data_IF_070188243056
#
_entry.id   IF_070188243056
#
_cell.length_a   1.000
_cell.length_b   1.000
_cell.length_c   1.000
_cell.angle_alpha   90.00
_cell.angle_beta   90.00
_cell.angle_gamma   90.00
#
_symmetry.space_group_name_H-M   'P 1'
#
loop_
_entity.id
_entity.type
_entity.pdbx_description
1 polymer ?
#
# COMPACT_ATOMS: atom_id res chain seq x y z
N UNK A 1 32.46 2.73 -14.59
CA UNK A 1 31.89 1.66 -14.76
C UNK A 1 30.94 1.59 -13.11
N UNK A 2 30.93 2.28 -12.17
CA UNK A 2 29.82 1.88 -10.77
C UNK A 2 28.65 2.22 -11.64
N UNK A 3 28.53 3.40 -12.08
CA UNK A 3 27.16 3.99 -12.30
C UNK A 3 26.32 3.25 -13.43
N UNK A 4 27.05 2.32 -14.37
CA UNK A 4 26.25 1.53 -15.02
C UNK A 4 25.33 0.26 -14.88
N UNK A 5 26.42 0.02 -13.62
CA UNK A 5 25.50 -1.50 -12.52
C UNK A 5 24.73 -1.06 -11.88
N UNK A 6 24.71 0.36 -11.49
CA UNK A 6 23.54 1.20 -10.44
C UNK A 6 22.38 1.17 -10.98
N UNK A 7 22.77 1.91 -12.19
CA UNK A 7 21.40 2.40 -12.99
C UNK A 7 20.69 1.03 -13.09
N UNK A 8 21.61 -0.16 -13.80
CA UNK A 8 20.33 -1.48 -13.93
C UNK A 8 20.26 -2.49 -12.69
N UNK A 9 20.47 -2.28 -12.11
CA UNK A 9 20.43 -2.30 -10.62
C UNK A 9 18.98 -1.58 -10.33
N UNK A 10 18.98 -0.77 -10.14
CA UNK A 10 17.89 0.72 -9.92
C UNK A 10 16.46 -0.07 -10.44
N UNK A 11 17.01 -0.23 -12.09
CA UNK A 11 15.91 -0.87 -13.41
C UNK A 11 15.39 -1.56 -12.96
N UNK A 12 16.20 -3.12 -12.59
CA UNK A 12 15.83 -4.38 -11.77
C UNK A 12 14.95 -4.15 -10.81
N UNK A 13 15.15 -3.23 -9.63
CA UNK A 13 14.39 -3.59 -8.20
C UNK A 13 13.13 -2.66 -9.13
N UNK A 14 13.45 -1.65 -9.92
CA UNK A 14 11.95 -1.22 -9.84
C UNK A 14 10.80 -1.87 -10.64
N UNK A 15 11.73 -2.69 -11.42
CA UNK A 15 10.57 -3.69 -11.94
C UNK A 15 10.40 -4.68 -11.58
N UNK A 16 10.71 -4.90 -10.46
CA UNK A 16 10.16 -5.77 -8.99
C UNK A 16 9.37 -5.24 -8.66
N UNK A 17 8.80 -4.35 -8.67
CA UNK A 17 7.81 -3.59 -7.78
C UNK A 17 6.63 -3.42 -9.35
N UNK A 18 6.74 -3.61 -10.21
CA UNK A 18 5.72 -3.11 -11.56
C UNK A 18 4.98 -4.07 -11.63
N UNK A 19 4.80 -5.10 -10.17
CA UNK A 19 3.78 -6.26 -10.88
C UNK A 19 2.20 -5.64 -10.47
N UNK A 20 2.09 -4.39 -9.57
CA UNK A 20 0.64 -4.12 -9.12
C UNK A 20 -0.20 -5.13 -7.85
N UNK A 21 0.89 -5.96 -7.56
CA UNK A 21 0.05 -6.56 -6.37
C UNK A 21 0.21 -5.94 -5.11
N UNK A 22 1.12 -5.12 -4.71
CA UNK A 22 1.47 -4.51 -3.47
C UNK A 22 0.52 -2.98 -4.04
N UNK A 23 0.25 -2.81 -5.07
CA UNK A 23 -0.87 -1.42 -5.58
C UNK A 23 -2.10 -1.78 -4.87
N UNK A 24 -2.54 -3.48 -5.96
CA UNK A 24 -4.00 -4.32 -5.13
C UNK A 24 -4.16 -4.19 -3.49
N UNK A 25 -3.30 -4.63 -3.28
CA UNK A 25 -3.39 -4.86 -1.62
C UNK A 25 -3.64 -3.97 -0.45
N UNK A 26 -3.15 -3.11 -0.71
CA UNK A 26 -2.90 -1.24 -0.51
C UNK A 26 -4.03 -0.82 -0.72
N UNK A 27 -4.62 -1.12 -1.54
CA UNK A 27 -5.86 -0.07 -2.51
C UNK A 27 -6.91 -0.82 -1.97
N UNK A 28 -7.05 -2.25 -1.64
CA UNK A 28 -8.30 -2.93 -0.69
C UNK A 28 -8.33 -2.72 1.23
N UNK A 29 -6.85 -2.54 1.06
CA UNK A 29 -6.55 -1.90 2.66
C UNK A 29 -7.18 -0.88 2.93
N UNK A 30 -6.81 0.45 1.77
CA UNK A 30 -7.55 1.54 2.47
C UNK A 30 -9.12 1.41 1.97
N UNK A 31 -9.71 0.57 1.38
CA UNK A 31 -11.17 0.55 1.02
C UNK A 31 -11.76 -0.06 1.84
N UNK A 32 -11.04 -0.94 2.51
CA UNK A 32 -11.73 -1.89 3.45
C UNK A 32 -11.47 -1.07 5.20
N UNK A 33 -11.01 -0.27 5.04
CA UNK A 33 -10.50 0.77 6.45
C UNK A 33 -11.94 1.99 6.04
N UNK A 34 -11.69 2.90 5.13
CA UNK A 34 -12.94 3.36 5.02
C UNK A 34 -14.43 2.67 4.60
N UNK A 35 -14.27 1.46 4.19
CA UNK A 35 -15.64 0.77 4.46
C UNK A 35 -16.05 0.68 6.26
N UNK A 36 -14.87 0.10 6.88
CA UNK A 36 -14.95 -0.06 8.13
C UNK A 36 -15.61 1.63 9.01
N UNK A 37 -15.30 2.57 8.69
CA UNK A 37 -15.41 3.41 9.29
C UNK A 37 -16.67 4.05 8.55
N UNK A 38 -17.17 3.81 7.11
CA UNK A 38 -18.57 3.92 6.98
C UNK A 38 -19.75 2.87 7.67
N UNK A 39 -19.22 1.60 8.11
CA UNK A 39 -20.29 1.02 8.81
C UNK A 39 -20.12 1.25 10.57
N UNK A 40 -19.31 2.00 11.24
CA UNK A 40 -18.93 2.42 12.49
C UNK A 40 -18.37 1.04 12.67
N UNK A 41 -17.36 0.45 11.91
CA UNK A 41 -16.88 -0.91 12.34
C UNK A 41 -15.02 -0.96 12.80
N UNK A 42 -15.33 0.37 12.89
CA UNK A 42 -13.64 1.10 12.87
C UNK A 42 -12.19 -0.38 13.19
N UNK A 43 -12.56 -0.63 14.29
CA UNK A 43 -11.40 -2.02 14.86
C UNK A 43 -11.38 -2.72 13.52
N UNK A 44 -12.00 -3.31 12.65
CA UNK A 44 -11.94 -4.28 11.41
C UNK A 44 -11.33 -3.59 10.86
N UNK A 45 -10.96 -2.62 10.29
CA UNK A 45 -10.55 -1.59 9.18
C UNK A 45 -8.91 -1.94 10.06
N UNK A 46 -8.24 -2.02 10.32
CA UNK A 46 -7.22 -2.56 10.87
C UNK A 46 -6.32 -3.92 10.37
N UNK A 47 -7.90 -5.12 10.83
CA UNK A 47 -7.46 -6.10 10.14
C UNK A 47 -6.83 -6.73 8.73
N UNK A 48 -7.85 -5.94 8.02
CA UNK A 48 -6.89 -6.11 6.46
C UNK A 48 -5.81 -5.87 6.03
N UNK A 49 -5.47 -4.22 6.51
CA UNK A 49 -3.83 -3.83 6.11
C UNK A 49 -2.82 -5.20 6.88
N UNK A 50 -3.21 -5.66 8.00
CA UNK A 50 -1.69 -6.69 8.77
C UNK A 50 -2.32 -7.98 7.91
N UNK A 51 -3.15 -8.27 7.40
CA UNK A 51 -3.60 -9.60 6.70
C UNK A 51 -2.90 -9.47 5.62
N UNK A 52 -3.07 -8.23 4.96
CA UNK A 52 -2.71 -8.23 3.69
C UNK A 52 -0.69 -8.15 3.22
N UNK A 53 -0.14 -8.13 4.65
CA UNK A 53 1.35 -8.12 4.81
C UNK A 53 1.37 -9.35 4.81
N UNK A 54 0.65 -10.12 5.84
CA UNK A 54 1.19 -11.87 5.71
C UNK A 54 0.78 -12.16 4.46
N UNK A 55 -0.25 -12.01 3.29
CA UNK A 55 -0.82 -12.31 2.31
C UNK A 55 0.17 -12.19 1.26
N UNK A 56 0.86 -10.90 1.53
CA UNK A 56 2.07 -10.33 0.41
C UNK A 56 2.70 -11.54 -0.24
N UNK A 57 3.74 -12.26 0.74
CA UNK A 57 4.24 -13.36 0.37
C UNK A 57 4.00 -14.30 -0.17
N UNK A 58 2.64 -15.18 0.21
CA UNK A 58 1.95 -16.22 -0.63
C UNK A 58 1.50 -15.76 -2.16
N UNK A 59 0.96 -14.87 -1.83
CA UNK A 59 0.31 -14.23 -3.10
C UNK A 59 1.10 -13.70 -4.29
N UNK A 60 2.59 -13.33 -3.79
CA UNK A 60 3.90 -13.47 -4.66
C UNK A 60 3.82 -14.37 -5.20
N UNK A 61 4.43 -15.29 -4.66
CA UNK A 61 4.38 -16.54 -5.17
C UNK A 61 4.25 -17.50 -5.81
N UNK A 62 2.71 -17.29 -5.64
CA UNK A 62 1.94 -17.83 -6.68
C UNK A 62 1.52 -17.23 -7.85
N UNK A 63 1.51 -15.99 -7.84
CA UNK A 63 1.07 -15.05 -9.01
C UNK A 63 2.14 -14.53 -9.74
N UNK A 64 3.09 -13.80 -9.04
CA UNK A 64 4.32 -13.27 -9.55
C UNK A 64 5.36 -14.29 -10.02
N UNK A 65 6.00 -14.90 -8.66
CA UNK A 65 7.12 -15.43 -9.08
C UNK A 65 7.24 -16.58 -9.80
N UNK A 66 6.47 -17.33 -10.49
CA UNK A 66 6.19 -18.19 -11.63
C UNK A 66 6.79 -17.87 -12.88
N UNK A 67 5.29 -16.82 -12.84
CA UNK A 67 6.27 -15.73 -14.05
C UNK A 67 6.97 -15.17 -14.61
N UNK A 68 8.16 -14.97 -13.76
CA UNK A 68 9.23 -14.11 -13.73
C UNK A 68 10.48 -15.02 -14.20
N UNK A 69 10.13 -16.23 -14.16
CA UNK A 69 11.27 -17.24 -14.25
C UNK A 69 11.50 -17.21 -12.84
N UNK A 70 12.21 -18.35 -12.27
CA UNK A 70 13.14 -18.42 -10.69
C UNK A 70 14.11 -18.20 -11.39
N UNK A 71 14.94 -17.07 -11.08
CA UNK A 71 16.68 -16.86 -10.92
C UNK A 71 16.88 -16.98 -9.70
N UNK A 72 17.36 -18.00 -9.24
CA UNK A 72 17.94 -18.03 -8.04
C UNK A 72 18.75 -16.74 -7.96
N UNK A 73 18.89 -16.25 -6.74
CA UNK A 73 19.83 -14.97 -6.68
C UNK A 73 21.04 -15.24 -5.17
N UNK A 74 22.02 -15.36 -5.30
CA UNK A 74 23.13 -15.61 -4.12
C UNK A 74 22.66 -14.71 -3.02
N UNK A 75 23.13 -15.01 -2.03
CA UNK A 75 22.72 -14.77 -0.85
C UNK A 75 22.41 -13.03 -0.29
N UNK A 76 22.76 -12.27 -0.77
CA UNK A 76 22.72 -10.77 -1.14
C UNK A 76 20.97 -10.43 -1.02
N UNK A 77 20.64 -10.89 -1.58
CA UNK A 77 19.34 -10.55 -2.20
C UNK A 77 18.10 -11.45 -0.89
N UNK A 78 18.64 -12.24 -0.36
CA UNK A 78 17.99 -12.95 0.85
C UNK A 78 18.07 -11.71 1.80
N UNK A 79 19.01 -10.74 2.20
CA UNK A 79 18.87 -9.59 2.91
C UNK A 79 17.99 -8.39 2.29
N UNK A 80 17.81 -8.34 0.99
CA UNK A 80 17.03 -7.32 0.29
C UNK A 80 16.04 -7.75 0.73
N UNK A 81 15.16 -9.05 1.21
CA UNK A 81 13.73 -9.61 1.00
C UNK A 81 13.49 -9.55 2.04
N UNK A 82 14.55 -9.82 3.40
CA UNK A 82 14.54 -9.31 4.69
C UNK A 82 14.20 -8.01 5.29
N UNK A 83 15.18 -6.57 4.16
CA UNK A 83 15.17 -5.64 4.40
C UNK A 83 14.01 -4.90 4.07
N UNK A 84 12.74 -5.71 2.76
CA UNK A 84 11.79 -5.32 2.35
C UNK A 84 10.72 -5.94 4.00
N UNK A 85 10.47 -7.08 3.90
CA UNK A 85 9.60 -7.37 4.77
C UNK A 85 9.58 -6.73 5.96
N UNK A 86 11.20 -6.30 6.98
CA UNK A 86 11.10 -5.16 8.02
C UNK A 86 10.26 -3.89 7.61
N UNK A 87 10.34 -3.21 6.10
CA UNK A 87 10.03 -2.52 5.63
C UNK A 87 8.88 -2.02 5.57
N UNK A 88 8.14 -3.06 4.32
CA UNK A 88 6.58 -3.17 4.26
C UNK A 88 6.00 -3.73 5.83
N UNK A 89 6.28 -4.13 6.71
CA UNK A 89 6.06 -4.61 8.41
C UNK A 89 5.87 -3.51 8.81
N UNK A 90 7.30 -2.57 8.95
CA UNK A 90 7.25 -1.11 9.16
C UNK A 90 5.99 -0.24 8.91
N UNK A 91 6.01 0.15 7.42
CA UNK A 91 4.77 0.48 7.11
C UNK A 91 3.31 0.20 7.09
N UNK A 92 3.02 -0.86 7.28
CA UNK A 92 2.02 -1.36 7.28
C UNK A 92 1.50 -1.17 8.76
N UNK A 93 1.85 -1.56 9.59
CA UNK A 93 2.11 -1.73 11.44
C UNK A 93 2.22 0.09 11.78
N UNK A 94 3.14 1.05 11.15
CA UNK A 94 3.17 2.21 11.47
C UNK A 94 1.59 2.75 10.99
N UNK A 95 0.80 2.24 10.04
CA UNK A 95 -0.22 2.94 9.47
C UNK A 95 -1.22 2.55 10.15
N UNK A 96 -0.74 1.33 10.93
CA UNK A 96 -2.02 0.89 12.07
C UNK A 96 -2.34 0.96 13.01
N UNK A 97 -0.97 1.42 13.65
CA UNK A 97 -0.96 1.77 15.02
C UNK A 97 -1.26 3.59 15.04
N UNK A 98 -1.12 4.15 13.76
CA UNK A 98 -1.33 5.39 13.47
C UNK A 98 -2.88 6.03 13.51
N UNK A 99 -3.25 4.74 12.37
CA UNK A 99 -5.01 4.98 12.84
C UNK A 99 -5.42 4.42 13.99
N UNK A 100 -4.83 3.84 14.67
CA UNK A 100 -5.66 3.20 16.45
C UNK A 100 -5.21 4.21 17.29
N UNK A 101 -4.02 5.29 17.16
CA UNK A 101 -3.61 6.50 18.01
C UNK A 101 -4.63 7.59 17.63
N UNK A 102 -5.32 7.56 16.27
CA UNK A 102 -5.68 8.84 16.17
C UNK A 102 -7.69 8.63 16.23
N UNK A 103 -7.86 7.38 16.01
CA UNK A 103 -9.13 7.03 16.85
C UNK A 103 -9.23 7.10 18.33
N UNK A 104 -8.10 6.77 19.61
CA UNK A 104 -7.67 6.68 20.94
C UNK A 104 -8.04 8.34 21.16
N UNK A 105 -7.16 9.00 20.18
CA UNK A 105 -7.23 10.50 20.46
C UNK A 105 -8.47 11.28 20.23
N UNK A 106 -9.34 10.56 19.34
CA UNK A 106 -11.05 11.22 19.02
C UNK A 106 -11.98 11.11 20.26
N UNK A 107 -11.55 9.51 20.51
CA UNK A 107 -12.24 9.07 21.94
C UNK A 107 -11.96 9.82 23.47
N UNK A 108 -10.99 10.35 23.10
CA UNK A 108 -10.47 11.32 24.18
C UNK A 108 -11.29 12.72 24.76
N UNK A 109 -11.95 13.06 23.80
CA UNK A 109 -12.36 14.37 23.75
C UNK A 109 -11.63 15.84 24.32
N UNK A 110 -10.19 15.56 24.41
CA UNK A 110 -8.87 16.61 24.56
C UNK A 110 -8.99 17.75 23.45
N UNK A 111 -9.33 17.42 22.24
CA UNK A 111 -9.00 18.10 20.89
C UNK A 111 -9.66 18.83 20.62
N UNK A 112 -10.48 19.96 21.60
CA UNK A 112 -11.31 21.55 21.19
C UNK A 112 -11.01 21.84 20.04
N UNK A 113 -9.87 22.20 19.75
CA UNK A 113 -9.22 22.90 18.93
C UNK A 113 -8.81 22.44 17.44
N UNK A 114 -8.58 21.30 17.60
CA UNK A 114 -8.38 20.25 16.35
C UNK A 114 -9.09 19.57 15.71
N UNK A 115 -10.52 19.38 16.82
CA UNK A 115 -11.78 18.60 16.36
C UNK A 115 -11.81 18.30 14.52
N UNK A 116 -11.72 19.65 14.12
CA UNK A 116 -12.14 19.67 12.50
C UNK A 116 -11.19 18.42 11.45
N UNK A 117 -10.13 19.04 12.66
CA UNK A 117 -8.61 18.00 11.28
C UNK A 117 -8.70 16.33 11.82
N UNK A 118 -9.53 16.08 12.76
CA UNK A 118 -9.02 14.45 13.15
C UNK A 118 -10.19 13.69 12.12
N UNK A 119 -11.50 13.90 10.96
CA UNK A 119 -11.85 13.27 10.39
C UNK A 119 -10.88 13.30 9.23
N UNK A 120 -10.10 14.00 8.52
CA UNK A 120 -9.34 14.18 7.67
C UNK A 120 -7.89 13.28 7.62
N UNK A 121 -7.38 12.97 9.53
CA UNK A 121 -6.06 12.66 9.70
C UNK A 121 -5.53 11.30 9.11
N UNK A 122 -6.75 10.26 9.13
CA UNK A 122 -6.51 9.13 8.44
C UNK A 122 -5.82 8.98 7.18
N UNK A 123 -6.81 9.13 5.92
CA UNK A 123 -6.54 10.06 4.69
C UNK A 123 -5.50 10.50 4.27
N UNK A 124 -5.41 11.48 5.40
CA UNK A 124 -3.83 12.30 5.34
C UNK A 124 -2.64 12.08 5.59
N UNK A 125 -2.68 10.84 6.54
CA UNK A 125 -1.69 10.09 7.31
C UNK A 125 -1.32 8.82 6.08
N UNK A 126 -2.30 8.60 5.53
CA UNK A 126 -2.05 6.84 4.96
C UNK A 126 -1.32 7.77 3.32
N UNK A 127 -1.89 9.02 2.96
CA UNK A 127 -1.50 9.55 1.92
C UNK A 127 0.37 9.94 2.47
N UNK A 128 0.85 10.63 3.82
CA UNK A 128 2.01 10.76 3.46
C UNK A 128 3.07 9.89 3.62
N UNK A 129 2.30 8.79 4.59
CA UNK A 129 3.43 7.46 4.56
C UNK A 129 3.63 6.66 3.23
N UNK A 130 2.74 7.28 2.33
CA UNK A 130 3.22 6.57 1.01
C UNK A 130 4.30 7.00 0.60
N UNK A 131 4.54 8.00 0.61
CA UNK A 131 5.80 9.19 0.19
C UNK A 131 7.03 8.42 0.01
N UNK A 132 7.52 8.01 1.67
CA UNK A 132 9.14 7.22 2.09
C UNK A 132 8.59 5.97 1.46
N UNK A 133 7.73 5.06 0.86
CA UNK A 133 7.45 4.10 0.05
C UNK A 133 7.59 4.30 -1.44
N UNK A 134 7.14 5.82 -2.06
CA UNK A 134 7.51 6.12 -3.22
C UNK A 134 8.70 5.83 -3.76
N UNK A 135 9.58 6.47 -2.38
CA UNK A 135 11.11 6.79 -2.78
C UNK A 135 11.77 5.57 -2.74
N UNK A 136 11.65 4.76 -2.21
CA UNK A 136 12.28 3.55 -1.49
C UNK A 136 11.86 2.62 -2.77
N UNK A 137 10.97 2.59 -3.25
CA UNK A 137 10.37 1.93 -4.37
C UNK A 137 10.69 2.31 -5.74
N UNK A 138 11.09 3.89 -5.48
CA UNK A 138 11.18 4.15 -6.70
C UNK A 138 10.53 4.25 -8.06
N UNK A 139 8.85 3.70 -7.69
CA UNK A 139 7.63 3.76 -8.53
C UNK A 139 7.34 5.10 -8.59
N UNK A 140 6.86 5.93 -9.09
CA UNK A 140 6.43 6.98 -9.17
C UNK A 140 4.60 6.99 -9.27
N UNK A 141 4.20 5.68 -9.46
CA UNK A 141 2.85 5.95 -9.19
C UNK A 141 2.25 5.81 -7.56
N UNK A 142 2.95 5.48 -6.49
CA UNK A 142 3.07 5.57 -5.17
C UNK A 142 2.56 7.42 -4.75
N UNK A 143 3.30 8.37 -5.57
CA UNK A 143 2.91 9.47 -5.23
C UNK A 143 1.75 9.77 -5.92
N UNK A 144 1.37 9.31 -6.91
CA UNK A 144 -0.06 9.29 -7.76
C UNK A 144 -1.30 8.98 -6.35
N UNK A 145 -0.95 7.92 -5.50
CA UNK A 145 -1.61 7.50 -4.09
C UNK A 145 -1.54 8.32 -3.34
N UNK A 146 0.11 8.99 -2.74
CA UNK A 146 -0.41 10.12 -1.92
C UNK A 146 -1.20 11.02 -2.50
N UNK A 147 -1.11 11.78 -3.39
CA UNK A 147 -1.88 12.77 -3.87
C UNK A 147 -3.55 12.48 -3.47
N UNK A 148 -3.84 11.30 -4.55
CA UNK A 148 -5.01 10.79 -3.99
C UNK A 148 -5.64 11.08 -2.99
N UNK A 149 -5.20 10.40 -2.10
CA UNK A 149 -5.44 10.38 -0.51
C UNK A 149 -5.04 11.69 0.26
N UNK A 150 -4.52 12.46 -0.28
CA UNK A 150 -4.51 13.86 0.28
C UNK A 150 -5.76 14.49 -0.06
N UNK A 151 -5.96 14.54 -1.39
CA UNK A 151 -7.35 15.34 -1.74
C UNK A 151 -7.96 14.59 -0.93
N UNK A 152 -8.42 12.89 -0.90
CA UNK A 152 -9.58 12.48 0.32
C UNK A 152 -9.54 13.17 1.54
N UNK A 153 -8.35 13.11 2.01
CA UNK A 153 -8.46 14.05 3.38
C UNK A 153 -8.52 15.63 3.21
N UNK A 154 -8.18 16.32 2.47
CA UNK A 154 -8.33 17.71 2.35
C UNK A 154 -10.10 17.99 1.99
N UNK A 155 -10.64 16.63 0.82
CA UNK A 155 -12.05 16.97 0.74
C UNK A 155 -12.97 16.71 2.16
N UNK A 156 -12.72 15.84 3.16
CA UNK A 156 -12.80 14.95 4.38
C UNK A 156 -13.46 16.62 5.25
N UNK A 157 -11.94 17.43 5.68
CA UNK A 157 -11.92 18.46 6.05
C UNK A 157 -12.71 19.30 5.66
N UNK A 158 -12.73 19.94 4.63
CA UNK A 158 -13.73 20.73 3.37
C UNK A 158 -14.94 20.35 3.99
N UNK A 159 -15.56 19.63 4.10
CA UNK A 159 -16.93 18.85 4.13
C UNK A 159 -17.46 18.67 5.25
N UNK A 160 -16.67 18.66 6.57
CA UNK A 160 -17.06 18.59 7.92
C UNK A 160 -17.25 16.82 7.75
N UNK A 161 -17.19 16.08 6.68
CA UNK A 161 -18.06 15.07 6.72
C UNK A 161 -16.81 13.66 7.36
N UNK A 162 -17.27 12.67 7.74
CA UNK A 162 -16.73 11.73 8.28
C UNK A 162 -15.76 10.99 6.70
N UNK A 163 -14.43 10.55 7.25
CA UNK A 163 -13.62 9.91 6.05
C UNK A 163 -13.62 8.48 5.72
N UNK A 164 -14.94 8.01 6.24
CA UNK A 164 -15.34 6.60 5.64
C UNK A 164 -15.20 6.59 4.10
N UNK A 165 -16.63 7.71 3.56
CA UNK A 165 -16.64 8.01 2.18
C UNK A 165 -15.20 7.92 1.30
N UNK A 166 -15.02 8.97 1.87
CA UNK A 166 -13.41 9.39 0.58
C UNK A 166 -12.24 8.74 0.79
N UNK A 167 -12.42 8.12 1.96
CA UNK A 167 -11.24 7.30 1.94
C UNK A 167 -11.57 5.49 1.37
N UNK A 168 -12.91 5.04 1.18
CA UNK A 168 -13.13 4.06 0.66
C UNK A 168 -13.29 4.70 -0.98
N UNK A 169 -13.52 5.68 -1.32
CA UNK A 169 -13.80 6.21 -3.16
C UNK A 169 -11.91 6.27 -3.60
N UNK A 170 -11.19 6.69 -2.11
CA UNK A 170 -9.77 6.92 -2.75
C UNK A 170 -9.09 5.57 -2.86
N UNK A 171 -9.33 4.65 -1.95
CA UNK A 171 -9.31 3.25 -1.82
C UNK A 171 -9.48 2.21 -3.23
N UNK A 172 -10.90 2.30 -3.48
CA UNK A 172 -11.35 1.85 -4.77
C UNK A 172 -10.79 2.08 -6.19
N UNK A 173 -10.56 3.55 -6.00
CA UNK A 173 -9.25 4.28 -6.98
C UNK A 173 -8.11 3.64 -7.40
N UNK A 174 -7.44 3.78 -6.37
CA UNK A 174 -6.02 2.78 -5.99
C UNK A 174 -6.39 1.18 -6.49
N UNK A 175 -7.13 0.31 -5.70
CA UNK A 175 -7.71 -0.74 -6.54
C UNK A 175 -7.55 -1.22 -8.13
N UNK A 176 -8.03 -0.18 -8.01
CA UNK A 176 -8.58 -0.34 -9.61
C UNK A 176 -7.64 0.01 -10.62
N UNK A 177 -6.64 0.82 -10.33
CA UNK A 177 -5.01 0.80 -10.69
C UNK A 177 -4.47 -0.34 -10.33
N UNK A 178 -4.36 -0.89 -9.21
CA UNK A 178 -3.53 -2.06 -9.14
C UNK A 178 -3.73 -3.35 -10.12
N UNK A 179 -5.34 -3.23 -9.99
CA UNK A 179 -5.96 -4.24 -10.75
C UNK A 179 -5.42 -4.22 -12.12
N UNK A 180 -5.51 -2.93 -12.24
CA UNK A 180 -5.50 -2.97 -14.23
C UNK A 180 -4.12 -3.24 -14.68
N UNK A 181 -2.98 -2.91 -13.34
CA UNK A 181 -1.45 -2.66 -13.36
C UNK A 181 -1.35 -4.57 -13.58
N UNK A 182 -1.92 -5.53 -12.66
CA UNK A 182 -1.66 -6.72 -12.62
C UNK A 182 -2.39 -7.59 -13.52
N UNK A 183 -3.12 -7.38 -13.80
CA UNK A 183 -4.05 -7.65 -15.34
C UNK A 183 -3.12 -7.57 -16.73
N UNK A 184 -2.42 -6.26 -16.86
CA UNK A 184 -1.59 -6.19 -17.91
C UNK A 184 -0.14 -6.60 -17.26
N UNK A 185 0.68 -7.07 -16.25
CA UNK A 185 1.44 -7.97 -15.94
C UNK A 185 0.91 -9.33 -16.11
N UNK A 186 -0.17 -10.07 -15.52
CA UNK A 186 -0.43 -11.27 -15.94
C UNK A 186 -0.72 -11.62 -17.33
N UNK A 187 -0.66 -10.75 -18.01
CA UNK A 187 -1.02 -10.79 -19.73
C UNK A 187 -0.05 -10.88 -20.57
N UNK A 188 0.72 -10.02 -19.89
CA UNK A 188 2.50 -9.79 -20.16
C UNK A 188 3.22 -11.10 -20.36
N UNK A 189 3.23 -11.73 -19.05
CA UNK A 189 3.74 -12.68 -18.72
C UNK A 189 3.03 -13.92 -18.41
N UNK A 190 2.48 -14.36 -19.30
CA UNK A 190 1.41 -15.65 -19.26
C UNK A 190 2.47 -16.84 -18.41
N UNK A 191 1.35 -17.35 -17.57
CA UNK A 191 1.90 -19.19 -16.30
C UNK A 191 2.24 -19.93 -18.01
N UNK A 192 3.57 -20.85 -17.62
CA UNK A 192 4.13 -22.15 -18.62
C UNK A 192 2.88 -23.00 -18.07
N UNK A 193 2.19 -23.68 -18.75
CA UNK A 193 1.60 -25.00 -17.99
C UNK A 193 2.23 -26.18 -17.36
N UNK A 194 3.53 -26.02 -18.19
CA UNK A 194 4.55 -27.34 -18.31
C UNK A 194 5.24 -26.70 -17.15
N UNK A 195 5.41 -25.96 -16.88
CA UNK A 195 6.67 -25.47 -15.43
C UNK A 195 5.59 -25.84 -14.20
N UNK A 196 4.92 -27.32 -13.98
CA UNK A 196 5.20 -27.76 -12.62
C UNK A 196 6.70 -27.72 -11.71
N UNK A 197 6.32 -27.75 -10.11
CA UNK A 197 7.29 -27.52 -9.58
C UNK A 197 8.13 -28.88 -9.72
#
# INVERSE_FOLDING_TARGET
>A
MNSLFENLERKAFRSFWDDGLVDLLFGVSVATIGLSWWLDLVPLGAVFPALAVSLWVPLRRRLVDPRLGYVEFSGERELKTRSFRHGMTMFMAGTALLGAFVFLWWESGTALEFRRLVPAMPALLIGLLAIPFAVFTGCRRFYGYTLVMVVAGIVTLLLDSRPGPFMLAGGIAITISGAAIMGRFLATYPSDPDASP
#
